data_IF_404190369018
#
_entry.id   IF_404190369018
#
_cell.length_a   1.000
_cell.length_b   1.000
_cell.length_c   1.000
_cell.angle_alpha   90.00
_cell.angle_beta   90.00
_cell.angle_gamma   90.00
#
_symmetry.space_group_name_H-M   'P 1'
#
loop_
_entity.id
_entity.type
_entity.pdbx_description
1 polymer ?
#
# COMPACT_ATOMS: atom_id res chain seq x y z
N UNK A 1 24.46 9.07 7.66
CA UNK A 1 23.60 7.66 7.98
C UNK A 1 22.65 8.28 9.15
N UNK A 2 21.75 8.59 8.84
CA UNK A 2 20.97 8.10 10.16
C UNK A 2 19.94 7.23 10.12
N UNK A 3 19.29 7.17 10.77
CA UNK A 3 18.26 5.99 11.59
C UNK A 3 17.19 5.90 10.28
N UNK A 4 17.05 7.29 9.73
CA UNK A 4 15.64 7.09 8.58
C UNK A 4 16.16 7.46 6.98
N UNK A 5 17.59 7.38 7.59
CA UNK A 5 18.02 6.83 6.02
C UNK A 5 17.98 5.07 5.44
N UNK A 6 17.39 4.66 6.33
CA UNK A 6 17.22 2.70 5.84
C UNK A 6 15.24 2.71 5.24
N UNK A 7 14.69 3.35 5.24
CA UNK A 7 13.38 3.51 5.04
C UNK A 7 12.93 4.21 3.16
N UNK A 8 13.89 4.78 2.78
CA UNK A 8 13.73 5.15 1.42
C UNK A 8 14.31 5.01 0.11
N UNK A 9 14.09 4.68 -0.50
CA UNK A 9 15.00 4.18 -1.46
C UNK A 9 13.71 3.66 -2.68
N UNK A 10 14.31 2.96 -3.94
CA UNK A 10 13.92 2.67 -5.03
C UNK A 10 13.43 1.23 -4.51
N UNK A 11 12.26 0.37 -4.58
CA UNK A 11 12.13 -1.04 -4.79
C UNK A 11 12.77 -1.54 -5.84
N UNK A 12 13.95 -2.61 -5.62
CA UNK A 12 14.74 -3.24 -6.12
C UNK A 12 13.56 -4.14 -7.24
N UNK A 13 13.54 -4.64 -8.62
CA UNK A 13 13.21 -5.37 -9.02
C UNK A 13 13.39 -6.65 -8.88
N UNK A 14 12.40 -7.63 -8.65
CA UNK A 14 11.90 -9.26 -7.92
C UNK A 14 11.52 -8.62 -6.90
N UNK A 15 11.32 -8.01 -5.93
CA UNK A 15 11.21 -7.79 -4.67
C UNK A 15 9.88 -7.98 -4.47
N UNK A 16 9.68 -8.89 -2.65
CA UNK A 16 8.40 -9.08 -2.31
C UNK A 16 8.03 -7.95 -1.06
N UNK A 17 7.09 -7.16 -0.92
CA UNK A 17 6.93 -6.47 0.26
C UNK A 17 5.71 -7.11 0.74
N UNK A 18 5.64 -6.37 2.60
CA UNK A 18 3.85 -5.99 2.91
C UNK A 18 3.61 -4.46 2.33
N UNK A 19 2.24 -4.64 1.71
CA UNK A 19 1.80 -3.10 1.36
C UNK A 19 0.96 -2.73 2.43
N UNK A 20 1.18 -1.73 2.55
CA UNK A 20 0.22 -0.88 3.32
C UNK A 20 -0.28 0.14 2.82
N UNK A 21 -2.09 0.11 2.81
CA UNK A 21 -2.70 0.63 2.04
C UNK A 21 -3.68 1.51 3.15
N UNK A 22 -3.62 2.68 2.88
CA UNK A 22 -3.70 4.04 4.42
C UNK A 22 -5.53 4.42 3.35
N UNK A 23 -6.74 4.41 4.60
CA UNK A 23 -7.66 5.18 3.77
C UNK A 23 -8.07 6.28 3.63
N UNK A 24 -7.22 7.15 4.20
CA UNK A 24 -7.13 8.71 3.86
C UNK A 24 -6.23 9.20 2.63
N UNK A 25 -5.54 8.08 2.15
CA UNK A 25 -4.06 8.30 1.48
C UNK A 25 -4.39 6.72 0.13
N UNK A 26 -5.27 6.73 -0.08
CA UNK A 26 -5.75 5.13 -0.74
C UNK A 26 -5.13 5.54 -2.30
N UNK A 27 -4.10 4.31 -2.78
CA UNK A 27 -3.80 4.30 -4.01
C UNK A 27 -4.24 3.30 -4.34
N UNK A 28 -4.64 2.61 -5.86
CA UNK A 28 -5.05 2.02 -5.85
C UNK A 28 -3.81 0.72 -5.60
N UNK A 29 -3.50 -0.93 -5.82
CA UNK A 29 -2.88 -1.61 -5.70
C UNK A 29 -1.87 -1.74 -6.96
N UNK A 30 -0.88 -1.78 -7.09
CA UNK A 30 0.20 -0.99 -7.81
C UNK A 30 0.28 -3.17 -8.54
N UNK A 31 -0.16 -3.37 -9.54
CA UNK A 31 -0.21 -4.85 -9.78
C UNK A 31 -0.74 -4.98 -11.43
N UNK A 32 0.12 -5.00 -12.18
CA UNK A 32 0.16 -5.16 -13.39
C UNK A 32 1.28 -5.17 -14.51
N UNK A 33 1.62 -4.56 -15.38
CA UNK A 33 2.76 -4.37 -16.55
C UNK A 33 3.48 -3.81 -15.60
N UNK A 34 4.60 -4.38 -15.71
CA UNK A 34 5.94 -3.28 -14.76
C UNK A 34 5.67 -3.29 -13.38
N UNK A 35 4.67 -3.40 -12.50
CA UNK A 35 4.07 -3.57 -11.33
C UNK A 35 4.40 -5.21 -11.25
N UNK A 36 3.92 -5.06 -9.45
CA UNK A 36 3.80 -6.17 -9.15
C UNK A 36 3.00 -7.32 -9.33
N UNK A 37 3.09 -8.73 -9.68
CA UNK A 37 2.98 -10.08 -10.24
C UNK A 37 1.21 -10.27 -9.37
N UNK A 38 1.23 -9.93 -7.94
CA UNK A 38 0.37 -10.47 -7.06
C UNK A 38 0.06 -9.55 -6.31
N UNK A 39 -0.88 -9.13 -5.45
CA UNK A 39 -0.95 -8.31 -3.86
C UNK A 39 -2.00 -9.16 -3.56
N UNK A 40 -1.72 -10.42 -2.32
CA UNK A 40 -2.57 -10.66 -1.67
C UNK A 40 -3.48 -9.68 -0.19
N UNK A 41 -4.29 -9.82 -0.12
CA UNK A 41 -4.69 -9.16 1.26
C UNK A 41 -4.32 -10.51 2.31
N UNK A 42 -3.61 -9.73 3.73
CA UNK A 42 -3.15 -10.16 5.30
C UNK A 42 -4.13 -9.91 5.77
N UNK A 43 -4.13 -8.59 6.09
CA UNK A 43 -4.98 -8.39 7.43
C UNK A 43 -5.44 -6.47 7.54
N UNK A 44 -6.58 -6.61 7.95
CA UNK A 44 -7.14 -5.27 8.35
C UNK A 44 -7.30 -4.41 9.60
N UNK A 45 -6.55 -3.22 9.20
CA UNK A 45 -6.60 -2.74 11.54
C UNK A 45 -7.48 -1.70 11.07
N UNK A 46 -8.82 -1.42 11.90
CA UNK A 46 -9.38 -0.21 11.93
C UNK A 46 -9.31 0.44 13.34
N UNK A 47 -8.78 2.10 12.97
CA UNK A 47 -8.84 2.61 13.81
C UNK A 47 -10.02 3.26 14.29
N UNK A 48 -10.76 3.54 15.66
CA UNK A 48 -11.98 3.99 15.85
C UNK A 48 -11.56 4.90 17.26
N UNK A 49 -12.58 6.30 17.39
CA UNK A 49 -12.72 6.62 18.74
C UNK A 49 -14.00 7.14 18.81
N UNK A 50 -14.16 6.61 20.28
CA UNK A 50 -15.89 7.27 20.79
C UNK A 50 -16.90 6.15 19.67
N UNK A 51 -16.56 5.10 18.50
CA UNK A 51 -17.14 4.72 18.48
C UNK A 51 -16.88 5.06 16.76
N UNK A 52 -16.71 6.13 16.52
CA UNK A 52 -16.38 6.74 15.20
C UNK A 52 -15.06 6.48 14.07
N UNK A 53 -15.44 5.44 12.99
CA UNK A 53 -13.88 4.74 12.42
C UNK A 53 -13.30 6.31 12.11
N UNK A 54 -11.65 6.49 12.89
CA UNK A 54 -10.78 7.69 12.26
C UNK A 54 -10.10 7.02 10.94
N UNK A 55 -9.81 5.75 10.52
CA UNK A 55 -9.10 5.06 9.61
C UNK A 55 -8.72 3.98 9.37
N UNK A 56 -8.57 3.12 8.60
CA UNK A 56 -8.45 1.74 8.13
C UNK A 56 -6.98 1.37 7.41
N UNK A 57 -6.33 0.42 7.76
CA UNK A 57 -5.29 -0.30 6.97
C UNK A 57 -5.28 -1.37 6.36
N UNK A 58 -5.06 -1.70 5.37
CA UNK A 58 -4.88 -2.37 4.82
C UNK A 58 -3.84 -3.15 4.75
N UNK A 59 -3.25 -4.80 4.69
CA UNK A 59 -1.99 -4.70 4.61
C UNK A 59 -2.22 -6.05 3.76
N UNK A 60 -1.24 -6.19 2.78
CA UNK A 60 -1.10 -6.91 1.00
C UNK A 60 0.26 -7.63 1.17
N UNK A 61 0.03 -8.39 0.79
CA UNK A 61 1.45 -9.47 0.44
C UNK A 61 2.07 -9.17 -1.04
N UNK A 62 2.83 -8.34 -1.72
CA UNK A 62 2.97 -8.02 -3.07
C UNK A 62 4.22 -8.70 -3.56
N UNK A 63 4.06 -9.13 -4.51
CA UNK A 63 5.57 -10.33 -4.81
C UNK A 63 5.89 -9.57 -6.37
N UNK A 64 6.95 -9.70 -6.88
CA UNK A 64 8.05 -9.96 -7.89
C UNK A 64 7.50 -8.53 -8.18
N UNK A 65 8.15 -7.07 -7.84
CA UNK A 65 8.24 -6.13 -8.49
C UNK A 65 8.54 -5.85 -9.82
N UNK A 66 8.07 -5.21 -10.72
CA UNK A 66 8.87 -5.49 -12.02
C UNK A 66 9.40 -3.56 -12.14
N UNK A 67 9.77 -3.09 -11.56
CA UNK A 67 10.66 -1.87 -11.50
C UNK A 67 9.72 0.23 -11.87
N UNK A 68 8.46 -0.65 -12.50
CA UNK A 68 7.95 0.55 -12.57
C UNK A 68 6.74 1.43 -12.10
N UNK A 69 6.72 2.13 -11.01
CA UNK A 69 6.04 3.24 -10.28
C UNK A 69 4.87 3.75 -11.48
N UNK A 70 3.78 3.13 -10.41
CA UNK A 70 2.88 4.62 -11.29
C UNK A 70 1.50 4.68 -10.74
N UNK A 71 1.70 5.52 -9.89
CA UNK A 71 0.97 5.43 -8.26
C UNK A 71 -0.45 6.04 -8.72
N UNK A 72 -1.39 5.17 -8.69
CA UNK A 72 -3.28 6.05 -9.37
C UNK A 72 -3.40 5.88 -7.54
N UNK A 73 -3.84 7.78 -7.43
CA UNK A 73 -4.88 7.46 -6.13
C UNK A 73 -6.02 6.77 -6.72
N UNK A 74 -6.42 6.28 -5.24
CA UNK A 74 -7.84 5.89 -5.45
C UNK A 74 -8.87 7.15 -5.39
N UNK A 75 -9.72 6.77 -6.45
CA UNK A 75 -11.05 8.49 -6.13
C UNK A 75 -11.82 7.93 -4.75
N UNK A 76 -11.67 9.39 -3.72
CA UNK A 76 -12.43 9.38 -2.63
C UNK A 76 -13.62 8.48 -3.00
N UNK A 77 -13.93 7.27 -2.60
CA UNK A 77 -15.09 7.05 -2.46
C UNK A 77 -15.95 7.54 -1.66
N UNK A 78 -16.85 8.55 -1.92
CA UNK A 78 -18.20 9.18 -1.46
C UNK A 78 -19.02 7.72 -0.86
N UNK A 79 -18.97 7.29 -0.03
CA UNK A 79 -19.63 6.53 0.96
C UNK A 79 -20.68 7.26 1.47
N UNK A 80 -21.94 7.60 1.10
CA UNK A 80 -23.14 7.89 1.75
C UNK A 80 -23.23 7.52 2.87
#
# INVERSE_FOLDING_TARGET
>A
YDQFDLWFGSLPEGSNVILLNWSQMSFKPPVGEGQFRTCRPLDRLSIGHMGEALSQFELSYCQGWGGKANPQREALSLRP
#
